data_IF_876973054700
#
_entry.id   IF_876973054700
#
_cell.length_a   1.000
_cell.length_b   1.000
_cell.length_c   1.000
_cell.angle_alpha   90.00
_cell.angle_beta   90.00
_cell.angle_gamma   90.00
#
_symmetry.space_group_name_H-M   'P 1'
#
loop_
_entity.id
_entity.type
_entity.pdbx_description
1 polymer ?
#
# COMPACT_ATOMS: atom_id res chain seq x y z
N UNK A 1 15.25 10.23 -63.31
CA UNK A 1 16.54 10.28 -63.74
C UNK A 1 17.05 10.96 -62.51
N UNK A 2 18.31 10.34 -62.44
CA UNK A 2 19.70 10.48 -61.13
C UNK A 2 20.21 11.83 -61.34
N UNK A 3 20.16 11.91 -59.42
CA UNK A 3 21.03 12.67 -59.17
C UNK A 3 21.34 14.39 -59.39
N UNK A 4 21.00 15.48 -58.00
CA UNK A 4 22.27 16.11 -57.26
C UNK A 4 22.24 16.37 -56.14
N UNK A 5 23.46 16.94 -55.23
CA UNK A 5 23.74 17.27 -54.14
C UNK A 5 23.73 18.43 -54.30
N UNK A 6 23.74 19.96 -53.68
CA UNK A 6 24.36 20.96 -53.41
C UNK A 6 24.50 21.11 -51.90
N UNK A 7 25.84 21.15 -51.16
CA UNK A 7 26.14 21.86 -50.24
C UNK A 7 26.73 22.65 -49.73
N UNK A 8 25.79 23.87 -48.90
CA UNK A 8 26.33 25.29 -48.78
C UNK A 8 26.72 24.99 -46.72
N UNK A 9 27.84 25.34 -46.72
CA UNK A 9 27.77 25.51 -44.88
C UNK A 9 27.65 26.93 -45.30
N UNK A 10 26.39 26.99 -43.45
CA UNK A 10 26.47 27.84 -42.89
C UNK A 10 26.70 27.73 -41.44
N UNK A 11 27.63 28.84 -40.94
CA UNK A 11 28.27 29.08 -40.00
C UNK A 11 27.36 28.84 -38.83
N UNK A 12 28.57 27.91 -37.66
CA UNK A 12 27.88 27.56 -36.28
C UNK A 12 27.48 29.08 -35.51
N UNK A 13 26.21 28.92 -35.34
CA UNK A 13 25.75 29.46 -33.81
C UNK A 13 24.77 28.61 -33.24
N UNK A 14 25.59 27.50 -32.84
CA UNK A 14 24.90 26.35 -31.70
C UNK A 14 24.40 27.25 -30.40
N UNK A 15 23.25 28.18 -30.30
CA UNK A 15 22.33 28.70 -29.00
C UNK A 15 22.46 27.33 -28.41
N UNK A 16 23.04 26.27 -27.80
CA UNK A 16 22.84 25.18 -26.59
C UNK A 16 22.27 26.40 -25.19
N UNK A 17 21.85 27.25 -25.24
CA UNK A 17 21.10 27.59 -24.06
C UNK A 17 20.66 26.27 -23.37
N UNK A 18 21.13 25.67 -22.84
CA UNK A 18 20.76 24.32 -22.11
C UNK A 18 20.06 24.98 -20.32
N UNK A 19 19.16 25.71 -21.03
CA UNK A 19 18.25 25.83 -19.27
C UNK A 19 18.38 24.52 -18.71
N UNK A 20 19.25 24.54 -18.12
CA UNK A 20 19.10 24.04 -16.58
C UNK A 20 17.85 24.13 -15.87
N UNK A 21 16.98 23.78 -15.79
CA UNK A 21 15.93 24.08 -14.57
C UNK A 21 16.30 23.77 -13.11
N UNK A 22 17.53 24.87 -13.00
CA UNK A 22 17.69 25.03 -11.54
C UNK A 22 16.97 25.95 -10.94
N UNK A 23 16.83 25.17 -9.19
CA UNK A 23 16.04 26.31 -8.70
C UNK A 23 17.02 26.34 -7.16
N UNK A 24 16.79 27.17 -6.69
CA UNK A 24 17.77 27.70 -5.53
C UNK A 24 17.00 27.13 -4.31
N UNK A 25 17.41 26.94 -3.16
CA UNK A 25 16.78 26.03 -2.24
C UNK A 25 16.81 26.75 -1.18
N UNK A 26 16.20 26.90 0.00
CA UNK A 26 15.79 28.06 1.22
C UNK A 26 17.23 28.74 1.85
N UNK A 27 18.54 27.86 1.51
CA UNK A 27 19.66 27.93 2.06
C UNK A 27 20.56 28.10 0.52
N UNK A 28 20.38 28.84 -0.13
CA UNK A 28 20.97 29.23 -1.53
C UNK A 28 21.59 28.67 -2.29
N UNK A 29 21.68 26.79 -2.10
CA UNK A 29 21.91 26.06 -2.89
C UNK A 29 20.96 25.62 -4.20
N UNK A 30 22.14 25.38 -5.50
CA UNK A 30 21.23 24.68 -6.71
C UNK A 30 21.02 23.53 -6.30
N UNK A 31 19.65 23.38 -6.66
CA UNK A 31 19.28 21.81 -6.75
C UNK A 31 18.40 22.03 -8.03
N UNK A 32 18.69 20.37 -8.99
CA UNK A 32 18.36 20.38 -10.20
C UNK A 32 16.91 19.87 -9.94
N UNK A 33 16.35 20.14 -11.00
CA UNK A 33 14.67 19.57 -11.44
C UNK A 33 14.73 19.01 -12.07
N UNK A 34 16.01 18.35 -13.28
CA UNK A 34 16.11 17.41 -13.83
C UNK A 34 17.71 17.20 -14.47
N UNK A 35 18.25 15.75 -14.08
CA UNK A 35 19.35 15.32 -14.52
C UNK A 35 19.60 14.43 -14.98
N UNK A 36 20.66 13.96 -15.79
CA UNK A 36 21.30 12.94 -16.70
C UNK A 36 21.26 11.42 -15.70
N UNK A 37 21.36 11.68 -14.82
CA UNK A 37 21.09 10.59 -13.58
C UNK A 37 20.28 10.78 -12.48
N UNK A 38 19.19 10.30 -12.57
CA UNK A 38 18.41 10.08 -11.37
C UNK A 38 18.56 9.86 -9.87
N UNK A 39 18.66 10.11 -8.93
CA UNK A 39 18.60 9.80 -7.12
C UNK A 39 18.00 8.59 -7.01
N UNK A 40 18.71 7.49 -6.36
CA UNK A 40 18.20 6.32 -6.57
C UNK A 40 18.20 5.78 -4.99
N UNK A 41 17.36 5.10 -4.23
CA UNK A 41 17.62 4.06 -3.31
C UNK A 41 18.88 3.30 -3.30
N UNK A 42 19.20 3.02 -2.02
CA UNK A 42 20.41 1.68 -2.02
C UNK A 42 19.87 0.86 -2.37
N UNK A 43 21.00 0.12 -3.74
CA UNK A 43 20.23 -1.07 -4.05
C UNK A 43 18.99 -1.01 -5.01
N UNK A 44 18.56 -0.11 -5.56
CA UNK A 44 17.80 0.69 -6.95
C UNK A 44 16.27 0.37 -5.87
N UNK A 45 15.47 0.00 -7.22
CA UNK A 45 14.09 -0.57 -6.59
C UNK A 45 14.08 -1.58 -6.25
N UNK A 46 14.69 -2.82 -5.94
CA UNK A 46 14.78 -3.82 -5.38
C UNK A 46 14.87 -3.22 -3.97
N UNK A 47 16.00 -2.54 -3.73
CA UNK A 47 16.41 -1.68 -1.88
C UNK A 47 15.35 -1.31 -1.87
N UNK A 48 14.63 -0.55 -2.23
CA UNK A 48 13.54 0.49 -1.74
C UNK A 48 12.14 -0.62 -2.01
N UNK A 49 12.02 -1.66 -2.68
CA UNK A 49 10.93 -2.85 -2.31
C UNK A 49 11.01 -3.27 -1.13
N UNK A 50 12.43 -4.04 -0.85
CA UNK A 50 12.73 -4.68 0.65
C UNK A 50 12.36 -3.63 1.88
N UNK A 51 13.05 -2.62 1.53
CA UNK A 51 12.86 -1.30 2.71
C UNK A 51 11.13 -1.03 3.11
N UNK A 52 10.28 -1.29 1.74
CA UNK A 52 9.27 -1.04 1.91
C UNK A 52 8.01 -1.67 3.04
N UNK A 53 8.36 -3.67 2.50
CA UNK A 53 8.41 -4.42 2.87
C UNK A 53 7.95 -4.80 4.37
N UNK A 54 9.35 -3.90 4.52
CA UNK A 54 10.10 -4.29 6.58
C UNK A 54 9.39 -2.93 6.75
N UNK A 55 9.15 -1.91 6.32
CA UNK A 55 8.90 -0.52 6.83
C UNK A 55 7.77 0.11 7.30
N UNK A 56 7.22 -0.19 6.05
CA UNK A 56 5.55 0.39 5.29
C UNK A 56 4.68 -0.09 6.49
N UNK A 57 3.68 1.14 6.56
CA UNK A 57 2.49 0.42 7.45
C UNK A 57 1.70 0.48 6.32
N UNK A 58 1.48 -0.67 5.93
CA UNK A 58 0.51 -0.60 4.02
C UNK A 58 -0.73 -0.80 4.76
N UNK A 59 -1.15 -1.30 6.58
CA UNK A 59 -2.62 -1.04 6.89
C UNK A 59 -3.42 0.25 7.30
N UNK A 60 -2.36 1.53 7.29
CA UNK A 60 -2.54 2.73 7.46
C UNK A 60 -4.49 2.89 6.86
N UNK A 61 -4.34 3.00 5.59
CA UNK A 61 -5.85 3.37 4.55
C UNK A 61 -6.69 2.43 5.54
N UNK A 62 -6.63 0.93 5.94
CA UNK A 62 -8.08 0.48 6.31
C UNK A 62 -8.12 0.78 7.77
N UNK A 63 -7.19 1.05 8.59
CA UNK A 63 -7.02 1.66 10.21
C UNK A 63 -8.27 3.28 9.86
N UNK A 64 -8.01 4.13 8.98
CA UNK A 64 -8.69 5.35 8.71
C UNK A 64 -9.94 5.10 7.80
N UNK A 65 -10.51 3.88 7.66
CA UNK A 65 -11.42 3.76 6.89
C UNK A 65 -11.72 4.22 5.31
N UNK A 66 -10.22 4.18 4.41
CA UNK A 66 -10.46 4.52 3.38
C UNK A 66 -10.95 3.64 2.54
N UNK A 67 -11.64 4.26 1.76
CA UNK A 67 -13.05 3.74 0.56
C UNK A 67 -12.33 2.68 -0.14
N UNK A 68 -12.71 1.50 -0.83
CA UNK A 68 -11.79 0.69 -1.63
C UNK A 68 -11.18 1.64 -3.02
N UNK A 69 -10.17 1.40 -3.28
CA UNK A 69 -9.97 1.30 -4.55
C UNK A 69 -8.26 1.76 -4.63
N UNK A 70 -7.43 2.16 -5.47
CA UNK A 70 -6.12 2.62 -5.46
C UNK A 70 -5.31 3.60 -5.59
N UNK A 71 -4.73 4.08 -4.16
CA UNK A 71 -3.99 5.36 -4.16
C UNK A 71 -2.91 5.53 -4.13
N UNK A 72 -2.33 6.32 -5.05
CA UNK A 72 -1.03 6.44 -5.36
C UNK A 72 -0.66 7.99 -4.89
N UNK A 73 0.08 7.78 -3.17
CA UNK A 73 0.60 8.87 -2.75
C UNK A 73 1.98 9.08 -3.74
N UNK A 74 2.34 10.51 -3.50
CA UNK A 74 3.56 11.50 -4.31
C UNK A 74 4.05 11.80 -3.19
N UNK A 75 5.22 11.75 -3.06
CA UNK A 75 6.69 12.05 -2.16
C UNK A 75 7.42 12.93 -2.82
N UNK A 76 7.70 14.62 -2.78
CA UNK A 76 8.67 14.94 -3.54
C UNK A 76 9.43 15.05 -2.20
N UNK A 77 10.84 15.11 -2.60
CA UNK A 77 12.11 15.72 -1.76
C UNK A 77 13.17 15.95 -2.55
N UNK A 78 14.18 16.41 -1.62
CA UNK A 78 15.33 16.54 -2.22
C UNK A 78 16.61 15.43 -1.64
N UNK A 79 17.93 14.85 -2.46
CA UNK A 79 18.53 13.88 -2.52
C UNK A 79 20.02 15.34 -2.43
N UNK A 80 20.48 15.16 -1.35
CA UNK A 80 21.69 16.04 -1.52
C UNK A 80 22.52 15.23 -2.44
N UNK A 81 23.73 15.83 -2.54
CA UNK A 81 24.91 15.27 -3.25
C UNK A 81 25.96 14.19 -2.15
N UNK A 82 25.42 14.26 -1.04
CA UNK A 82 25.90 13.26 -0.31
C UNK A 82 24.87 12.69 0.43
N UNK A 83 23.87 12.35 -0.25
CA UNK A 83 22.94 10.88 -0.51
C UNK A 83 21.84 11.52 0.76
N UNK A 84 22.42 12.60 2.04
CA UNK A 84 21.44 12.93 2.91
C UNK A 84 19.85 13.55 2.00
N UNK A 85 18.72 13.39 2.46
CA UNK A 85 17.72 13.86 1.93
C UNK A 85 16.78 15.24 3.65
N UNK A 86 16.42 15.62 2.54
CA UNK A 86 15.85 17.25 2.73
C UNK A 86 14.50 17.69 2.07
N UNK A 87 13.38 18.84 2.59
CA UNK A 87 12.59 19.22 2.05
C UNK A 87 11.52 17.88 1.80
N UNK A 88 11.04 17.32 2.42
CA UNK A 88 10.17 16.11 2.60
C UNK A 88 8.67 16.51 2.58
N UNK A 89 8.12 16.55 1.71
CA UNK A 89 6.73 17.17 1.18
C UNK A 89 6.15 16.29 0.67
N UNK A 90 4.58 15.86 0.91
CA UNK A 90 3.69 15.38 -0.28
C UNK A 90 2.93 15.96 -0.94
N UNK A 91 3.08 15.51 -2.25
CA UNK A 91 2.16 16.38 -3.50
C UNK A 91 0.65 15.97 -3.42
N UNK A 92 0.42 14.42 -2.93
CA UNK A 92 -0.59 14.53 -2.63
C UNK A 92 -1.36 14.31 -0.99
N UNK A 93 -2.97 14.38 -0.98
CA UNK A 93 -3.71 14.62 -0.02
C UNK A 93 -4.95 13.38 -0.05
N UNK A 94 -4.78 12.51 0.14
CA UNK A 94 -6.03 11.30 0.35
C UNK A 94 -6.73 11.61 2.14
N UNK A 95 -6.43 12.18 2.73
CA UNK A 95 -6.89 12.23 4.17
C UNK A 95 -6.43 10.89 5.38
N UNK A 96 -6.30 10.07 4.59
CA UNK A 96 -6.54 8.67 5.54
C UNK A 96 -5.12 8.14 6.06
N UNK A 97 -4.70 9.28 6.09
CA UNK A 97 -2.96 9.08 6.94
C UNK A 97 -1.64 8.45 6.34
N UNK A 98 -1.81 8.28 4.65
CA UNK A 98 -1.13 6.89 3.70
C UNK A 98 -0.15 7.97 3.59
N UNK A 99 -0.35 9.98 3.45
CA UNK A 99 0.92 10.66 3.27
C UNK A 99 1.93 10.52 4.34
N UNK A 100 1.65 10.97 5.53
CA UNK A 100 2.37 11.02 6.78
C UNK A 100 3.31 9.73 7.00
N UNK A 101 2.64 8.42 6.21
CA UNK A 101 3.49 7.21 6.37
C UNK A 101 4.39 7.58 5.85
N UNK A 102 3.88 7.81 4.40
CA UNK A 102 5.18 7.62 3.15
C UNK A 102 6.15 8.62 3.43
N UNK A 103 6.12 10.08 3.98
CA UNK A 103 6.69 10.74 4.56
C UNK A 103 7.56 10.47 5.86
N UNK A 104 6.89 9.91 6.52
CA UNK A 104 7.74 9.24 7.94
C UNK A 104 9.04 8.22 7.10
N UNK A 105 8.28 7.32 6.65
CA UNK A 105 9.79 6.33 5.77
C UNK A 105 10.30 6.48 5.24
N UNK A 106 10.46 7.47 4.34
CA UNK A 106 11.41 7.90 3.53
C UNK A 106 12.09 9.16 4.25
N UNK A 107 11.57 10.20 5.40
CA UNK A 107 12.64 10.46 6.56
C UNK A 107 13.45 9.85 7.40
N UNK A 108 13.14 8.20 7.50
CA UNK A 108 13.65 7.30 8.20
C UNK A 108 14.58 6.56 7.80
N UNK A 109 14.76 6.88 6.33
CA UNK A 109 15.37 5.75 5.39
C UNK A 109 16.64 5.86 5.28
N UNK A 110 17.56 5.18 4.91
CA UNK A 110 18.48 5.15 4.41
C UNK A 110 19.47 6.46 3.82
N UNK A 111 20.62 6.85 3.83
CA UNK A 111 21.20 8.13 2.41
C UNK A 111 20.76 7.17 1.29
N UNK A 112 20.67 8.18 0.30
CA UNK A 112 20.28 8.21 -1.30
C UNK A 112 21.78 7.65 -1.60
N UNK A 113 21.65 7.20 -2.83
CA UNK A 113 22.48 7.58 -3.95
C UNK A 113 22.15 8.50 -4.86
N UNK A 114 23.04 9.38 -4.82
CA UNK A 114 22.88 11.00 -5.38
C UNK A 114 22.63 11.06 -6.68
N UNK A 115 21.99 12.21 -7.33
CA UNK A 115 21.81 12.91 -8.82
C UNK A 115 22.74 12.50 -9.47
N UNK A 116 23.23 12.58 -10.78
CA UNK A 116 24.46 13.04 -11.26
C UNK A 116 23.83 13.35 -12.33
N UNK A 117 24.89 14.87 -12.38
CA UNK A 117 24.83 16.03 -13.73
C UNK A 117 26.30 16.01 -14.37
N UNK A 118 26.75 16.21 -15.46
CA UNK A 118 27.80 15.86 -16.06
C UNK A 118 29.27 15.28 -15.38
N UNK A 119 28.81 14.41 -14.90
CA UNK A 119 29.60 13.07 -13.83
C UNK A 119 29.54 14.09 -12.49
N UNK A 120 29.01 14.52 -12.43
CA UNK A 120 29.53 15.26 -10.93
C UNK A 120 27.96 14.65 -10.02
N UNK A 121 28.23 14.43 -8.98
CA UNK A 121 26.97 14.42 -7.90
C UNK A 121 26.02 15.59 -7.26
N UNK A 122 25.11 15.84 -7.21
CA UNK A 122 24.71 17.31 -7.63
C UNK A 122 23.29 16.86 -6.52
N UNK A 123 22.52 18.08 -5.93
CA UNK A 123 21.16 18.37 -4.84
C UNK A 123 20.52 18.06 -6.26
N UNK A 124 18.94 17.12 -6.42
CA UNK A 124 18.51 17.03 -7.02
C UNK A 124 17.09 16.84 -6.73
N UNK A 125 15.70 17.20 -6.94
CA UNK A 125 14.78 16.67 -6.65
C UNK A 125 14.31 15.25 -7.05
N UNK A 126 13.50 14.77 -6.21
CA UNK A 126 13.20 13.28 -6.63
C UNK A 126 11.61 13.10 -5.53
N UNK A 127 10.89 12.56 -7.15
CA UNK A 127 9.43 12.49 -6.78
C UNK A 127 9.12 10.88 -6.64
N UNK A 128 8.95 10.42 -5.38
CA UNK A 128 8.30 8.40 -5.13
C UNK A 128 7.51 8.78 -4.92
N UNK A 129 6.83 7.95 -6.20
CA UNK A 129 5.19 7.02 -5.67
C UNK A 129 5.20 5.91 -4.63
N UNK A 130 4.26 5.83 -4.05
CA UNK A 130 3.92 4.65 -3.22
C UNK A 130 2.83 4.26 -3.57
N UNK A 131 2.07 3.31 -4.03
CA UNK A 131 0.79 2.83 -4.24
C UNK A 131 0.20 2.01 -3.04
N UNK A 132 -1.07 2.47 -2.66
CA UNK A 132 -1.79 1.89 -1.72
C UNK A 132 -3.17 1.30 -2.53
N UNK A 133 -3.02 -0.57 -2.14
CA UNK A 133 -4.56 -0.53 -2.47
C UNK A 133 -5.92 -1.30 -1.50
N UNK A 134 -6.62 -0.40 -1.87
CA UNK A 134 -7.56 -1.08 -0.82
C UNK A 134 -8.66 -1.80 -1.31
N UNK A 135 -8.49 -3.20 -0.84
CA UNK A 135 -9.44 -3.87 -1.30
C UNK A 135 -10.51 -4.70 -0.46
N UNK A 136 -11.61 -5.12 -0.65
CA UNK A 136 -12.69 -5.85 0.26
C UNK A 136 -11.28 -7.11 0.37
N UNK A 137 -11.89 -7.30 1.70
CA UNK A 137 -11.40 -8.88 2.39
C UNK A 137 -11.93 -9.67 1.67
N UNK A 138 -13.22 -9.99 0.63
CA UNK A 138 -13.67 -10.96 0.43
C UNK A 138 -14.31 -11.65 1.14
N UNK A 139 -14.86 -11.36 2.38
CA UNK A 139 -14.77 -11.95 3.50
C UNK A 139 -16.75 -12.07 3.48
N UNK A 140 -17.43 -12.70 3.00
CA UNK A 140 -19.03 -12.64 3.21
C UNK A 140 -19.19 -13.61 4.43
N UNK A 141 -19.75 -13.30 5.35
CA UNK A 141 -20.10 -13.98 6.83
C UNK A 141 -21.64 -13.34 6.69
N UNK A 142 -22.29 -14.15 6.21
CA UNK A 142 -24.36 -13.99 6.75
C UNK A 142 -24.19 -15.50 7.76
N UNK A 143 -25.75 -14.77 8.25
CA UNK A 143 -26.98 -15.43 8.78
C UNK A 143 -28.32 -15.69 8.40
N UNK A 144 -29.10 -16.03 8.69
CA UNK A 144 -30.60 -15.64 8.42
C UNK A 144 -30.88 -13.85 8.93
N UNK A 145 -30.63 -13.67 10.17
CA UNK A 145 -30.63 -12.51 10.68
C UNK A 145 -29.59 -11.72 10.71
N UNK A 146 -28.42 -11.52 10.07
CA UNK A 146 -27.78 -10.28 9.94
C UNK A 146 -26.41 -10.90 11.14
N UNK A 147 -25.96 -10.18 11.69
CA UNK A 147 -25.45 -10.52 12.71
C UNK A 147 -25.94 -10.62 14.42
N UNK A 148 -26.81 -11.85 14.08
CA UNK A 148 -27.34 -11.57 15.54
C UNK A 148 -27.65 -14.16 15.31
N UNK A 149 -27.77 -14.51 16.21
CA UNK A 149 -28.23 -16.03 16.74
C UNK A 149 -29.10 -16.15 17.70
N UNK A 150 -29.97 -17.01 17.69
CA UNK A 150 -30.38 -17.32 19.10
C UNK A 150 -29.76 -17.89 19.61
N UNK A 151 -30.00 -18.54 21.18
CA UNK A 151 -29.66 -19.19 21.63
C UNK A 151 -30.84 -20.78 21.55
N UNK A 152 -30.34 -21.72 22.28
CA UNK A 152 -31.19 -22.97 22.06
C UNK A 152 -31.65 -23.21 20.19
N UNK A 153 -31.28 -23.36 19.43
CA UNK A 153 -31.65 -22.97 18.37
C UNK A 153 -30.25 -23.28 17.01
N UNK A 154 -31.01 -23.64 16.12
CA UNK A 154 -29.75 -24.35 15.28
C UNK A 154 -29.28 -23.05 14.26
N UNK A 155 -28.49 -22.07 14.57
CA UNK A 155 -28.28 -21.03 13.38
C UNK A 155 -27.15 -21.24 12.22
N UNK A 156 -27.83 -21.14 10.82
CA UNK A 156 -26.92 -21.18 9.59
C UNK A 156 -25.91 -20.03 9.57
N UNK A 157 -24.75 -20.40 9.67
CA UNK A 157 -24.29 -19.09 9.30
C UNK A 157 -23.31 -19.86 7.57
N UNK A 158 -23.08 -18.76 6.90
CA UNK A 158 -22.73 -18.79 5.55
C UNK A 158 -21.24 -18.44 5.75
N UNK A 159 -19.93 -18.51 5.23
CA UNK A 159 -18.97 -18.13 5.42
C UNK A 159 -18.28 -18.17 4.10
N UNK A 160 -18.03 -17.09 3.07
CA UNK A 160 -17.05 -17.54 2.08
C UNK A 160 -16.06 -16.63 2.20
N UNK A 161 -14.62 -17.08 1.96
CA UNK A 161 -13.62 -16.14 1.74
C UNK A 161 -13.24 -15.96 0.20
N UNK A 162 -12.87 -15.04 -0.27
CA UNK A 162 -12.32 -14.97 -1.57
C UNK A 162 -10.91 -15.65 -1.62
N UNK A 163 -10.77 -16.65 -2.76
CA UNK A 163 -9.20 -16.89 -3.09
C UNK A 163 -9.06 -17.92 -1.90
N UNK A 164 -9.83 -18.40 -1.35
CA UNK A 164 -9.61 -19.56 -0.01
C UNK A 164 -10.65 -20.96 -0.65
N UNK A 165 -10.64 -22.36 -0.42
CA UNK A 165 -11.33 -23.03 -0.62
C UNK A 165 -12.01 -23.21 0.52
N UNK A 166 -13.86 -23.45 0.47
CA UNK A 166 -14.60 -23.37 1.78
C UNK A 166 -13.99 -24.66 2.52
N UNK A 167 -13.28 -25.62 2.34
CA UNK A 167 -12.63 -27.21 3.07
C UNK A 167 -11.55 -26.41 3.73
N UNK A 168 -10.83 -25.68 3.25
CA UNK A 168 -9.54 -25.50 4.24
C UNK A 168 -9.63 -24.59 5.01
N UNK A 169 -11.04 -23.97 5.58
CA UNK A 169 -11.88 -23.08 6.39
C UNK A 169 -12.08 -24.04 7.90
N UNK A 170 -11.05 -23.65 8.73
CA UNK A 170 -11.94 -24.24 9.86
C UNK A 170 -12.56 -22.65 10.81
N UNK A 171 -13.97 -22.97 11.36
CA UNK A 171 -14.63 -22.11 12.02
C UNK A 171 -14.64 -22.42 13.56
N UNK A 172 -13.87 -21.37 14.71
CA UNK A 172 -14.39 -21.90 16.11
C UNK A 172 -14.97 -20.58 16.61
N UNK A 173 -16.23 -20.94 17.73
CA UNK A 173 -16.71 -19.53 18.39
C UNK A 173 -16.07 -19.19 19.36
N UNK A 174 -16.18 -18.09 20.16
CA UNK A 174 -16.07 -17.67 21.33
C UNK A 174 -16.49 -18.86 22.21
N UNK A 175 -17.85 -19.13 22.45
CA UNK A 175 -18.83 -19.25 23.30
C UNK A 175 -19.91 -20.53 22.70
N UNK A 176 -19.50 -21.32 22.78
CA UNK A 176 -20.58 -22.33 22.32
C UNK A 176 -20.37 -23.49 21.24
N UNK A 177 -20.97 -23.79 20.49
CA UNK A 177 -20.44 -24.84 19.47
C UNK A 177 -20.77 -24.56 18.18
N UNK A 178 -19.83 -24.94 17.40
CA UNK A 178 -19.71 -25.15 16.05
C UNK A 178 -19.78 -26.49 14.99
N UNK A 179 -20.40 -26.53 14.10
CA UNK A 179 -20.35 -27.69 13.35
C UNK A 179 -20.25 -27.38 11.84
N UNK A 180 -19.18 -27.62 10.96
CA UNK A 180 -18.96 -27.69 9.48
C UNK A 180 -20.07 -29.13 8.98
N UNK A 181 -21.45 -28.01 7.92
CA UNK A 181 -22.54 -28.55 7.31
C UNK A 181 -21.97 -29.18 6.10
N UNK A 182 -20.66 -28.61 5.42
CA UNK A 182 -20.34 -29.19 3.73
C UNK A 182 -20.60 -27.61 3.33
N UNK A 183 -20.19 -27.18 1.83
CA UNK A 183 -19.67 -26.41 1.39
C UNK A 183 -19.39 -24.95 2.05
N UNK A 184 -19.96 -23.58 2.16
CA UNK A 184 -19.80 -23.06 2.93
C UNK A 184 -20.90 -22.48 4.37
N UNK A 185 -21.31 -23.53 4.83
CA UNK A 185 -22.48 -23.65 5.57
C UNK A 185 -21.47 -24.03 6.71
N UNK A 186 -22.23 -23.21 7.97
CA UNK A 186 -21.63 -23.79 9.47
C UNK A 186 -22.91 -23.72 10.42
N UNK A 187 -23.38 -24.61 10.87
CA UNK A 187 -23.98 -24.47 12.15
C UNK A 187 -23.44 -24.09 13.65
N UNK A 188 -24.18 -22.58 14.27
CA UNK A 188 -23.47 -22.37 15.00
C UNK A 188 -24.48 -22.14 16.65
N UNK A 189 -24.21 -22.80 17.70
CA UNK A 189 -25.37 -23.03 18.73
C UNK A 189 -24.31 -22.19 19.58
N UNK A 190 -24.77 -21.11 20.03
CA UNK A 190 -24.17 -20.06 21.20
C UNK A 190 -24.59 -20.76 22.48
N UNK A 191 -23.50 -20.69 22.87
CA UNK A 191 -24.12 -20.60 24.89
C UNK A 191 -24.20 -18.93 25.62
N UNK A 192 -25.68 -19.03 26.22
CA UNK A 192 -25.65 -18.16 26.73
C UNK A 192 -26.69 -16.81 25.96
N UNK A 193 -26.05 -15.09 26.19
CA UNK A 193 -27.08 -14.13 25.52
C UNK A 193 -25.97 -12.93 25.16
N UNK A 194 -24.61 -13.05 26.09
CA UNK A 194 -23.65 -12.33 25.52
C UNK A 194 -22.95 -12.75 24.10
N UNK A 195 -22.56 -11.50 23.55
CA UNK A 195 -22.02 -11.70 22.18
C UNK A 195 -21.00 -12.37 21.93
N UNK A 196 -21.27 -13.25 20.79
CA UNK A 196 -20.01 -14.30 20.61
C UNK A 196 -19.00 -13.63 19.21
N UNK A 197 -17.92 -14.02 19.00
CA UNK A 197 -16.75 -13.96 18.33
C UNK A 197 -16.73 -15.24 17.15
N UNK A 198 -16.94 -15.42 15.68
CA UNK A 198 -16.48 -16.65 15.27
C UNK A 198 -15.25 -16.05 14.98
N UNK A 199 -13.95 -17.06 14.91
CA UNK A 199 -12.95 -16.80 14.28
C UNK A 199 -13.16 -17.90 13.20
N UNK A 200 -12.04 -17.36 12.15
CA UNK A 200 -12.11 -17.90 10.50
C UNK A 200 -10.40 -18.22 10.31
N UNK A 201 -10.35 -19.51 10.24
CA UNK A 201 -8.60 -20.14 10.07
C UNK A 201 -8.23 -20.44 8.79
N UNK A 202 -7.87 -20.02 8.26
CA UNK A 202 -6.80 -21.25 6.84
C UNK A 202 -6.36 -22.35 7.64
N UNK A 203 -6.54 -23.28 7.25
CA UNK A 203 -6.06 -24.65 8.13
C UNK A 203 -4.62 -25.02 7.15
N UNK A 204 -4.46 -24.79 5.53
CA UNK A 204 -3.26 -24.97 4.97
C UNK A 204 -2.53 -24.09 5.01
N UNK A 205 -2.77 -22.49 5.28
CA UNK A 205 -1.66 -21.71 6.12
C UNK A 205 -1.39 -21.71 8.03
N UNK A 206 -0.97 -23.00 8.09
CA UNK A 206 -0.81 -23.28 9.21
C UNK A 206 -1.66 -22.64 10.13
N UNK A 207 -3.08 -22.42 9.87
CA UNK A 207 -4.06 -22.04 10.73
C UNK A 207 -3.76 -20.67 10.89
N UNK A 208 -3.36 -19.90 9.93
CA UNK A 208 -3.54 -18.45 10.23
C UNK A 208 -5.03 -17.97 10.21
N UNK A 209 -5.32 -17.47 11.39
CA UNK A 209 -6.48 -16.24 11.11
C UNK A 209 -6.63 -15.50 10.45
N UNK A 210 -7.83 -15.61 9.64
CA UNK A 210 -8.02 -14.83 8.08
C UNK A 210 -8.91 -14.00 8.64
N UNK A 211 -10.40 -14.41 8.74
CA UNK A 211 -11.56 -13.44 9.31
C UNK A 211 -11.82 -13.39 11.09
N UNK A 212 -12.52 -12.87 11.99
CA UNK A 212 -13.11 -12.37 13.07
C UNK A 212 -15.17 -11.49 12.80
N UNK A 213 -15.44 -12.25 13.05
CA UNK A 213 -17.47 -11.80 12.93
C UNK A 213 -17.80 -12.00 14.58
N UNK A 214 -18.05 -10.74 15.02
CA UNK A 214 -19.38 -10.12 16.10
C UNK A 214 -20.38 -10.49 16.18
N UNK A 215 -21.05 -11.52 16.75
CA UNK A 215 -22.64 -11.99 16.77
C UNK A 215 -23.14 -11.66 17.87
N UNK A 216 -24.25 -10.76 18.08
CA UNK A 216 -25.11 -10.65 19.17
C UNK A 216 -25.89 -11.71 19.34
N UNK A 217 -26.16 -12.29 20.63
CA UNK A 217 -27.01 -13.56 20.75
C UNK A 217 -28.16 -13.35 21.76
N UNK A 218 -29.41 -13.58 21.08
CA UNK A 218 -30.30 -13.55 21.59
C UNK A 218 -30.92 -14.18 22.59
N UNK A 219 -32.01 -14.54 23.18
CA UNK A 219 -33.11 -15.58 23.82
C UNK A 219 -33.79 -15.85 23.10
N UNK A 220 -34.26 -17.38 23.36
CA UNK A 220 -34.96 -17.83 22.50
C UNK A 220 -36.24 -17.38 22.95
N UNK A 221 -37.11 -16.59 22.70
CA UNK A 221 -38.26 -16.13 22.48
C UNK A 221 -39.26 -17.43 22.61
#
# INVERSE_FOLDING_TARGET
MKKLAVFLLFLFIVHLGFAQNTITDDMGNVVFSKVEIEASFPDGADGWRKYLVKNLKADVPIKNDAPLGEYQVIVRFIVSRDGSISDVVSETNYGYGMEEEVVRIIKKGPFWTPAMQAGKAVNAYRRQPVTFVVQDDGVEIKSKLGFKLLTGQNNIVTIDIAKTDNEDLEVTCSSGAVKYLGGNRYQVNPTGTKPITLDIYNIKKKRKKIATAQFDVLAKL
#
